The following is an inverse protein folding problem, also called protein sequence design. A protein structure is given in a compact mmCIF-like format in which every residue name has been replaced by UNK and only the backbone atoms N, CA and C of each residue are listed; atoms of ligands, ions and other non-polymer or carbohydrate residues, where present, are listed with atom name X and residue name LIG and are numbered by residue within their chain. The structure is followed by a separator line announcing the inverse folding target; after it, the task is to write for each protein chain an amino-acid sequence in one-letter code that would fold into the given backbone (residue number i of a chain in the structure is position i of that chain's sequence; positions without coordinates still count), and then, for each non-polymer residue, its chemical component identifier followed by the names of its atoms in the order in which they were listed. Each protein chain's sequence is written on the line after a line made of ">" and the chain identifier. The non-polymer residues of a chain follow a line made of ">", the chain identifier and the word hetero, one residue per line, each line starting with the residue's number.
data_IF_595699614795
#
_entry.id   IF_595699614795
#
_cell.length_a   1.000
_cell.length_b   1.000
_cell.length_c   1.000
_cell.angle_alpha   90.00
_cell.angle_beta   90.00
_cell.angle_gamma   90.00
#
_symmetry.space_group_name_H-M   'P 1'
#
loop_
_entity.id
_entity.type
_entity.pdbx_description
1 polymer ?
#
# COMPACT_ATOMS: atom_id res chain seq x y z
N UNK A 1 13.99 -51.39 57.41
CA UNK A 1 13.95 -50.43 57.21
C UNK A 1 13.98 -50.04 56.04
N UNK A 2 13.83 -49.65 54.86
CA UNK A 2 13.61 -48.98 53.28
C UNK A 2 13.01 -47.45 53.12
N UNK A 3 14.21 -46.17 53.51
CA UNK A 3 13.77 -45.14 53.07
C UNK A 3 13.66 -45.23 51.29
N UNK A 4 12.74 -44.33 50.82
CA UNK A 4 13.00 -44.20 49.23
C UNK A 4 13.03 -42.49 49.85
N UNK A 5 14.14 -42.84 48.72
CA UNK A 5 14.07 -41.03 48.11
C UNK A 5 13.46 -40.43 46.99
N UNK A 6 12.58 -39.63 46.85
CA UNK A 6 12.08 -39.55 45.80
C UNK A 6 12.29 -37.87 45.35
N UNK A 7 13.53 -37.88 44.15
CA UNK A 7 13.99 -36.98 43.82
C UNK A 7 12.93 -36.24 43.19
N UNK A 8 12.92 -34.81 43.94
CA UNK A 8 12.09 -33.68 43.18
C UNK A 8 12.69 -33.29 41.82
N UNK A 9 11.80 -33.59 40.56
CA UNK A 9 11.99 -32.90 39.48
C UNK A 9 11.82 -31.62 39.70
N UNK A 10 13.17 -30.62 39.71
CA UNK A 10 12.87 -29.23 38.92
C UNK A 10 12.43 -28.85 37.89
N UNK A 11 11.46 -28.69 37.21
CA UNK A 11 10.66 -28.43 35.95
C UNK A 11 11.49 -26.58 35.61
N UNK A 12 11.95 -27.06 34.92
CA UNK A 12 12.59 -25.57 34.19
C UNK A 12 11.53 -25.36 33.01
N UNK A 13 10.97 -24.22 33.42
CA UNK A 13 10.19 -23.51 32.80
C UNK A 13 10.72 -22.72 31.57
N UNK A 14 11.07 -23.13 30.68
CA UNK A 14 11.59 -22.53 29.30
C UNK A 14 10.50 -21.56 28.79
N UNK A 15 10.43 -20.41 29.62
CA UNK A 15 9.90 -19.42 28.57
C UNK A 15 10.03 -18.74 27.45
N UNK A 16 9.69 -19.61 26.55
CA UNK A 16 9.88 -19.50 24.79
C UNK A 16 9.94 -18.02 24.64
N UNK A 17 10.69 -17.65 24.51
CA UNK A 17 10.75 -15.92 23.39
C UNK A 17 9.80 -16.28 22.16
N UNK A 18 8.41 -15.24 22.22
CA UNK A 18 7.98 -16.02 21.23
C UNK A 18 9.15 -14.72 20.01
N UNK A 19 9.23 -15.09 18.80
CA UNK A 19 10.17 -13.94 17.99
C UNK A 19 8.59 -12.98 17.82
N UNK A 20 9.46 -11.84 18.27
CA UNK A 20 8.99 -10.30 18.39
C UNK A 20 8.74 -10.17 16.68
N UNK A 21 7.88 -9.83 16.12
CA UNK A 21 7.78 -9.50 14.60
C UNK A 21 8.64 -8.04 15.25
N UNK A 22 9.49 -7.76 14.29
CA UNK A 22 10.32 -6.80 13.97
C UNK A 22 9.07 -5.63 13.44
N UNK A 23 9.07 -4.94 13.41
CA UNK A 23 8.33 -3.59 13.15
C UNK A 23 8.78 -3.56 11.79
N UNK A 24 8.04 -3.16 10.58
CA UNK A 24 7.79 -3.20 9.43
C UNK A 24 8.56 -1.47 9.05
N UNK A 25 10.13 -1.23 8.29
CA UNK A 25 10.38 -0.12 8.25
C UNK A 25 10.00 0.34 6.77
N UNK A 26 10.27 1.84 6.61
CA UNK A 26 10.44 2.25 5.14
C UNK A 26 11.51 1.78 4.13
N UNK A 27 12.22 1.29 4.69
CA UNK A 27 13.51 0.02 4.20
C UNK A 27 12.83 -1.11 3.55
N UNK A 28 11.82 -1.46 4.00
CA UNK A 28 11.35 -3.07 3.60
C UNK A 28 10.58 -2.26 2.55
N UNK A 29 9.72 -1.03 2.45
CA UNK A 29 9.22 -1.18 1.06
C UNK A 29 9.96 -0.48 0.36
N UNK A 30 11.07 -0.47 -0.29
CA UNK A 30 11.98 0.57 -1.11
C UNK A 30 12.24 -0.66 -2.20
N UNK A 31 11.45 -0.19 -3.01
CA UNK A 31 11.65 -0.99 -5.06
C UNK A 31 10.44 -0.52 -5.73
N UNK A 32 10.34 -0.89 -6.75
CA UNK A 32 9.01 -0.99 -7.32
C UNK A 32 7.73 -1.85 -7.23
N UNK A 33 6.76 -1.97 -6.97
CA UNK A 33 5.08 -2.72 -6.64
C UNK A 33 4.47 -2.38 -7.42
N UNK A 34 4.15 -3.73 -8.40
CA UNK A 34 3.03 -3.78 -9.30
C UNK A 34 1.68 -3.87 -8.52
N UNK A 35 0.33 -3.21 -9.31
CA UNK A 35 -0.85 -3.34 -8.24
C UNK A 35 -1.42 -4.76 -8.73
N UNK A 36 -1.64 -5.41 -7.86
CA UNK A 36 -2.71 -6.93 -8.21
C UNK A 36 -4.34 -6.83 -8.21
N UNK A 37 -4.82 -5.67 -7.30
CA UNK A 37 -6.12 -5.04 -7.17
C UNK A 37 -5.83 -3.76 -7.06
N UNK A 38 -6.76 -2.91 -7.18
CA UNK A 38 -7.30 -1.58 -6.55
C UNK A 38 -8.98 -1.40 -5.91
N UNK A 39 -9.24 -0.75 -4.67
CA UNK A 39 -10.06 -0.23 -4.39
C UNK A 39 -10.83 0.82 -3.81
N UNK A 40 -11.58 1.53 -4.08
CA UNK A 40 -12.00 3.06 -3.93
C UNK A 40 -12.99 3.05 -2.37
N UNK A 41 -12.77 3.60 -1.66
CA UNK A 41 -13.75 3.18 -0.13
C UNK A 41 -13.81 4.91 -0.19
N UNK A 42 -15.32 5.49 -0.67
CA UNK A 42 -15.84 6.79 -0.54
C UNK A 42 -16.36 6.95 1.02
N UNK A 43 -16.18 8.15 1.79
CA UNK A 43 -16.56 8.06 2.92
C UNK A 43 -17.59 7.83 2.98
N UNK A 44 -18.18 6.77 3.64
CA UNK A 44 -19.65 6.53 4.56
C UNK A 44 -20.26 6.04 3.47
N UNK A 45 -19.65 5.48 2.33
CA UNK A 45 -19.74 4.50 1.37
C UNK A 45 -19.43 3.47 0.94
N UNK A 46 -19.89 2.38 0.18
CA UNK A 46 -19.49 0.78 -0.30
C UNK A 46 -18.11 1.04 -0.69
N UNK A 47 -17.35 0.02 -0.86
CA UNK A 47 -15.92 0.20 -1.35
C UNK A 47 -16.37 -0.55 -2.60
N UNK A 48 -15.92 0.05 -3.89
CA UNK A 48 -16.13 -0.33 -4.99
C UNK A 48 -14.59 -0.49 -5.89
N UNK A 49 -14.69 -1.42 -6.21
CA UNK A 49 -13.68 -2.19 -7.41
C UNK A 49 -12.91 -0.73 -8.11
N UNK A 50 -12.17 -0.18 -8.24
CA UNK A 50 -11.44 0.63 -9.10
C UNK A 50 -11.10 -0.03 -10.74
N UNK A 51 -10.17 -0.95 -10.12
CA UNK A 51 -10.27 -2.42 -11.49
C UNK A 51 -9.50 -3.55 -10.46
N UNK A 52 -10.42 -4.43 -11.36
CA UNK A 52 -9.92 -6.33 -10.46
C UNK A 52 -8.13 -6.34 -10.93
N UNK A 53 -7.70 -5.66 -11.68
CA UNK A 53 -6.26 -6.18 -12.39
C UNK A 53 -5.62 -4.79 -13.18
N UNK A 54 -5.52 -3.83 -11.80
CA UNK A 54 -5.16 -2.61 -12.82
C UNK A 54 -3.99 -2.76 -13.47
N UNK A 55 -3.36 -1.74 -14.18
CA UNK A 55 -2.42 -1.01 -14.38
C UNK A 55 -1.29 -0.56 -13.83
N UNK A 56 0.13 -0.24 -13.36
CA UNK A 56 0.43 0.87 -13.52
C UNK A 56 1.59 0.09 -12.02
N UNK A 57 2.58 1.25 -11.48
CA UNK A 57 3.55 1.34 -10.31
C UNK A 57 3.69 1.79 -9.50
N UNK A 58 3.63 1.32 -8.23
CA UNK A 58 3.99 2.61 -6.96
C UNK A 58 5.54 2.00 -6.62
N UNK A 59 6.21 3.24 -6.49
CA UNK A 59 7.76 3.10 -6.69
C UNK A 59 8.01 3.71 -5.29
N UNK A 60 8.84 2.94 -4.14
CA UNK A 60 9.48 3.78 -2.90
C UNK A 60 10.76 3.61 -3.20
N UNK A 61 11.32 4.84 -3.17
CA UNK A 61 12.55 5.37 -3.17
C UNK A 61 13.58 5.46 -2.03
N UNK A 62 14.79 5.18 -1.73
CA UNK A 62 15.48 4.85 -0.48
C UNK A 62 15.48 6.73 0.29
N UNK A 63 15.43 7.27 -0.29
CA UNK A 63 15.12 8.78 0.19
C UNK A 63 14.04 9.56 0.59
N UNK A 64 12.80 8.68 0.79
CA UNK A 64 11.62 8.70 1.30
C UNK A 64 11.02 9.06 0.18
N UNK A 65 10.53 8.99 -1.16
CA UNK A 65 9.91 9.80 -2.28
C UNK A 65 9.28 8.55 -2.97
N UNK A 66 8.19 8.84 -2.95
CA UNK A 66 7.23 7.61 -3.97
C UNK A 66 6.82 8.56 -5.29
N UNK A 67 6.62 7.72 -5.93
CA UNK A 67 5.57 7.56 -7.16
C UNK A 67 4.79 6.82 -7.29
N UNK A 68 3.19 6.81 -7.47
CA UNK A 68 2.23 6.03 -7.95
C UNK A 68 1.12 6.33 -9.31
N UNK A 69 1.41 5.68 -10.46
CA UNK A 69 0.34 5.42 -10.96
C UNK A 69 -0.37 4.22 -11.28
N UNK A 70 -1.30 5.05 -10.99
CA UNK A 70 -2.70 3.73 -11.38
C UNK A 70 -3.73 3.47 -12.65
N UNK A 71 -3.57 2.37 -13.66
CA UNK A 71 -4.35 2.74 -14.61
C UNK A 71 -5.59 1.79 -14.72
N UNK A 72 -6.68 1.86 -15.09
CA UNK A 72 -7.65 0.88 -15.49
C UNK A 72 -7.32 0.47 -16.59
N UNK A 73 -7.49 -0.98 -16.83
CA UNK A 73 -6.89 -1.71 -17.76
C UNK A 73 -7.67 -1.38 -19.23
N UNK A 74 -9.08 -1.03 -18.90
CA UNK A 74 -10.07 -1.06 -19.81
C UNK A 74 -10.08 0.75 -19.80
N UNK A 75 -9.07 1.67 -20.27
CA UNK A 75 -9.16 3.09 -21.27
C UNK A 75 -9.34 3.05 -22.04
N UNK A 76 -9.82 3.95 -22.83
CA UNK A 76 -10.30 3.97 -24.18
C UNK A 76 -8.97 4.90 -24.50
N UNK A 77 -9.12 4.29 -26.26
CA UNK A 77 -8.06 4.93 -27.13
C UNK A 77 -9.02 6.34 -27.55
N UNK A 78 -8.11 7.47 -27.55
CA UNK A 78 -8.44 8.96 -28.03
C UNK A 78 -8.75 8.28 -29.38
N UNK A 79 -10.01 8.34 -30.36
CA UNK A 79 -10.30 8.36 -31.75
C UNK A 79 -9.76 9.15 -32.73
N UNK A 80 -9.57 10.63 -31.48
CA UNK A 80 -8.73 11.51 -32.44
C UNK A 80 -7.01 11.46 -32.75
N UNK A 81 -6.64 10.31 -31.97
CA UNK A 81 -4.93 10.17 -32.03
C UNK A 81 -4.48 11.18 -31.62
N UNK A 82 -5.10 12.32 -30.44
CA UNK A 82 -4.57 13.64 -30.38
C UNK A 82 -5.32 14.04 -28.87
N UNK A 83 -4.23 14.53 -27.97
CA UNK A 83 -4.59 14.69 -26.40
C UNK A 83 -5.36 15.78 -26.74
N UNK A 84 -5.14 16.47 -27.36
CA UNK A 84 -6.31 18.20 -27.11
C UNK A 84 -7.19 18.14 -27.77
N UNK A 85 -7.64 16.83 -28.12
CA UNK A 85 -9.11 16.91 -29.61
C UNK A 85 -9.74 15.59 -28.65
N UNK A 86 -9.71 14.98 -27.09
CA UNK A 86 -10.45 14.38 -26.44
C UNK A 86 -11.75 15.03 -26.98
N UNK A 87 -12.76 13.61 -26.72
CA UNK A 87 -14.56 13.80 -26.51
C UNK A 87 -14.31 13.96 -25.05
N UNK A 88 -15.53 14.67 -24.75
CA UNK A 88 -16.02 14.83 -23.07
C UNK A 88 -16.07 13.49 -22.59
N UNK A 89 -16.58 12.66 -23.38
CA UNK A 89 -16.56 11.43 -23.05
C UNK A 89 -15.45 10.52 -22.71
N UNK A 90 -14.43 10.72 -23.18
CA UNK A 90 -12.94 9.87 -23.37
C UNK A 90 -12.06 10.81 -22.47
N UNK A 91 -12.60 11.92 -21.94
CA UNK A 91 -11.69 12.78 -21.41
C UNK A 91 -12.00 12.00 -20.00
N UNK A 92 -13.53 12.43 -19.64
CA UNK A 92 -13.92 11.83 -18.72
C UNK A 92 -13.69 10.02 -18.07
N UNK A 93 -13.90 9.31 -18.99
CA UNK A 93 -13.27 7.91 -18.62
C UNK A 93 -11.73 8.01 -18.63
N UNK A 94 -11.11 8.27 -19.07
CA UNK A 94 -9.43 8.98 -18.88
C UNK A 94 -9.37 9.14 -17.47
N UNK A 95 -9.99 10.08 -17.09
CA UNK A 95 -9.88 10.79 -15.67
C UNK A 95 -10.15 9.95 -14.67
N UNK A 96 -11.44 9.11 -14.67
CA UNK A 96 -11.85 8.61 -14.15
C UNK A 96 -11.03 7.22 -13.57
N UNK A 97 -10.39 6.75 -14.95
CA UNK A 97 -10.19 5.54 -14.90
C UNK A 97 -8.32 5.63 -14.84
N UNK A 98 -7.73 6.82 -14.32
CA UNK A 98 -6.31 6.95 -14.40
C UNK A 98 -6.32 7.95 -13.11
N UNK A 99 -5.40 7.43 -11.95
CA UNK A 99 -4.63 8.46 -11.18
C UNK A 99 -2.98 8.50 -10.90
N UNK A 100 -2.33 9.45 -10.35
CA UNK A 100 -1.08 9.16 -10.19
C UNK A 100 -0.96 10.16 -9.51
N UNK A 101 0.09 9.93 -8.68
CA UNK A 101 0.20 11.50 -7.28
C UNK A 101 1.91 10.84 -6.71
N UNK A 102 2.56 11.65 -6.61
CA UNK A 102 3.95 11.52 -6.02
C UNK A 102 4.31 12.64 -4.61
N UNK A 103 5.21 12.06 -4.03
CA UNK A 103 5.51 13.07 -3.14
C UNK A 103 6.83 12.43 -2.22
N UNK A 104 6.00 12.58 -0.60
CA UNK A 104 7.21 11.89 0.42
C UNK A 104 6.47 10.68 0.95
N UNK A 105 6.54 9.82 1.67
CA UNK A 105 6.17 8.88 2.29
C UNK A 105 6.70 8.60 3.50
N UNK A 106 6.43 8.10 4.59
CA UNK A 106 7.24 7.53 5.91
C UNK A 106 5.95 6.35 6.31
N UNK A 107 6.60 5.35 7.12
CA UNK A 107 6.06 4.49 7.82
C UNK A 107 6.65 4.52 9.28
N UNK A 108 5.07 4.29 9.92
CA UNK A 108 4.50 3.78 10.99
C UNK A 108 4.82 2.64 11.65
N UNK A 109 5.90 1.86 11.63
CA UNK A 109 5.89 0.46 12.11
C UNK A 109 5.10 -0.23 13.34
N UNK A 110 5.46 0.71 14.42
CA UNK A 110 4.43 0.53 15.46
C UNK A 110 2.85 0.06 15.44
N UNK A 111 2.29 1.02 14.41
CA UNK A 111 0.90 0.69 14.34
C UNK A 111 0.57 0.38 12.69
N UNK A 112 1.61 -0.08 12.09
CA UNK A 112 1.57 -0.25 10.31
C UNK A 112 0.81 0.64 9.82
N UNK A 113 1.70 1.77 9.64
CA UNK A 113 0.49 2.81 9.04
C UNK A 113 2.04 3.59 7.96
N UNK A 114 1.36 3.40 6.39
CA UNK A 114 2.23 4.05 5.68
C UNK A 114 1.65 5.56 5.35
N UNK A 115 2.19 6.71 5.44
CA UNK A 115 1.96 8.02 5.13
C UNK A 115 2.26 8.45 4.00
N UNK A 116 1.82 8.37 3.32
CA UNK A 116 1.72 9.54 1.78
C UNK A 116 1.55 11.26 2.15
N UNK A 117 2.79 12.16 1.62
CA UNK A 117 2.31 13.27 1.99
C UNK A 117 2.43 13.67 0.35
N UNK A 118 1.28 13.99 -0.01
CA UNK A 118 1.00 14.22 -1.94
C UNK A 118 1.80 15.80 -1.87
N UNK A 119 2.68 15.46 -2.62
CA UNK A 119 2.86 16.84 -3.46
C UNK A 119 2.13 17.28 -4.92
N UNK A 120 1.67 16.61 -5.52
CA UNK A 120 0.88 16.51 -6.59
C UNK A 120 0.55 15.70 -6.73
N UNK A 121 -0.90 15.34 -7.74
CA UNK A 121 -1.58 14.49 -7.78
C UNK A 121 -2.77 15.29 -9.10
N UNK A 122 -2.96 13.86 -10.26
CA UNK A 122 -4.12 14.11 -11.45
C UNK A 122 -5.29 14.27 -10.38
N UNK A 123 -5.20 14.48 -9.29
CA UNK A 123 -6.96 14.54 -8.53
C UNK A 123 -6.17 15.84 -7.46
N UNK A 124 -6.15 17.22 -8.24
CA UNK A 124 -5.67 18.56 -7.57
C UNK A 124 -6.00 18.36 -6.44
N UNK A 125 -7.35 18.16 -6.20
CA UNK A 125 -7.33 17.84 -4.50
C UNK A 125 -6.58 17.71 -3.25
N UNK A 126 -6.11 16.22 -3.93
CA UNK A 126 -5.04 15.97 -2.82
C UNK A 126 -3.77 16.72 -3.17
N UNK A 127 -3.34 17.72 -3.29
CA UNK A 127 -2.28 18.10 -3.26
C UNK A 127 -2.05 18.64 -2.18
N UNK A 128 -0.65 18.22 -1.67
CA UNK A 128 -0.33 19.44 -0.48
C UNK A 128 -1.47 18.45 0.62
N UNK A 129 -2.20 17.39 0.89
CA UNK A 129 -2.52 16.64 1.41
C UNK A 129 -1.89 15.56 2.25
N UNK A 130 -2.29 14.98 3.13
CA UNK A 130 -1.13 13.40 4.07
C UNK A 130 -2.47 12.49 3.57
N UNK A 131 -2.16 11.38 3.38
CA UNK A 131 -2.97 10.02 3.15
C UNK A 131 -2.40 9.08 4.28
N UNK A 132 -2.98 8.68 5.50
CA UNK A 132 -2.56 7.49 6.12
C UNK A 132 -3.18 6.47 5.78
N UNK A 133 -2.36 5.10 5.29
CA UNK A 133 -3.17 3.98 5.09
C UNK A 133 -2.16 2.95 5.74
N UNK A 134 -3.23 2.00 7.28
CA UNK A 134 -3.18 1.28 7.49
C UNK A 134 -2.31 -0.33 6.15
N UNK A 135 -1.15 -0.67 6.68
CA UNK A 135 -0.72 -1.86 5.33
C UNK A 135 -0.33 -2.86 6.54
N UNK A 136 -0.36 -4.05 5.18
CA UNK A 136 0.19 -5.31 5.76
C UNK A 136 1.40 -5.56 4.66
N UNK A 137 2.47 -5.95 5.27
CA UNK A 137 3.79 -6.70 4.52
C UNK A 137 4.10 -8.16 4.57
N UNK A 138 3.83 -8.53 3.50
CA UNK A 138 4.08 -10.53 3.92
C UNK A 138 5.02 -10.82 2.85
N UNK A 139 6.39 -10.56 3.09
CA UNK A 139 7.69 -10.95 1.87
C UNK A 139 7.10 -10.04 1.02
N UNK A 140 6.64 -10.38 -0.28
CA UNK A 140 6.40 -9.72 -1.41
C UNK A 140 5.38 -9.12 -2.09
N UNK A 141 4.33 -9.10 -0.72
CA UNK A 141 2.71 -9.01 -1.22
C UNK A 141 2.93 -7.43 -0.01
N UNK A 142 2.64 -6.29 -0.15
CA UNK A 142 2.30 -5.44 -0.09
C UNK A 142 0.31 -5.09 -0.12
N UNK A 143 -0.10 -5.16 1.20
CA UNK A 143 -1.61 -4.82 1.09
C UNK A 143 -2.31 -3.62 1.70
#
# INVERSE_FOLDING_TARGET
>A
MNRIVVPVAASAILAGLAPQAEAQTAQDLVGSWTPASSTIQQSGGPTESFDPNPLGTLIFGPDGRYALVFLRRDLPKVAANNRLSETAEESRAIAQGSIAHFGTYSVNGADKTLVFRIENSTFPNWNGTEQARPFTLAGDELT
#
